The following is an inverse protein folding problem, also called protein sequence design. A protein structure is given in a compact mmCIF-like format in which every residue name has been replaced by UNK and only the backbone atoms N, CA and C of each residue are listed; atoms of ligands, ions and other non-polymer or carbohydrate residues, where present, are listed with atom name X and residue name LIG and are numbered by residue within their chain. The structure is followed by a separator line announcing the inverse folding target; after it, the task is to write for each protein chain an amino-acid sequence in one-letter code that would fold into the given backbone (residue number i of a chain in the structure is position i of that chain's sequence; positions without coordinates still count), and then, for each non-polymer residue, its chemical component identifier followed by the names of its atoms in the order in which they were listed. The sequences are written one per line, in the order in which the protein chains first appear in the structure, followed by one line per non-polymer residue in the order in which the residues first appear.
data_IF_662539570815
#
_entry.id   IF_662539570815
#
_cell.length_a   1.000
_cell.length_b   1.000
_cell.length_c   1.000
_cell.angle_alpha   90.00
_cell.angle_beta   90.00
_cell.angle_gamma   90.00
#
_symmetry.space_group_name_H-M   'P 1'
#
loop_
_entity.id
_entity.type
_entity.pdbx_description
1 polymer ?
#
# COMPACT_ATOMS: atom_id res chain seq x y z
N UNK A 1 33.51 -4.64 6.74
CA UNK A 1 32.68 -3.91 5.41
C UNK A 1 31.31 -3.58 5.79
N UNK A 2 31.12 -2.33 6.17
CA UNK A 2 29.68 -1.59 7.11
C UNK A 2 28.92 -1.87 5.98
N UNK A 3 28.23 -2.55 6.31
CA UNK A 3 26.02 -2.15 6.17
C UNK A 3 25.77 -0.78 6.82
N UNK A 4 25.88 0.26 6.83
CA UNK A 4 24.89 1.48 7.21
C UNK A 4 24.05 1.55 6.52
N UNK A 5 22.96 0.71 6.72
CA UNK A 5 21.47 0.52 6.71
C UNK A 5 21.02 2.33 7.32
N UNK A 6 20.30 2.55 5.82
CA UNK A 6 19.95 3.63 6.35
C UNK A 6 18.58 3.83 7.41
N UNK A 7 18.20 3.08 8.60
CA UNK A 7 17.51 3.65 9.48
C UNK A 7 17.66 4.97 10.33
N UNK A 8 17.39 5.75 9.88
CA UNK A 8 16.79 6.93 10.72
C UNK A 8 16.11 7.17 11.89
N UNK A 9 16.93 7.28 12.57
CA UNK A 9 16.59 7.38 14.50
C UNK A 9 15.14 7.50 14.59
N UNK A 10 14.88 6.48 15.60
CA UNK A 10 13.43 6.82 15.88
C UNK A 10 12.96 7.25 16.20
N UNK A 11 13.67 8.51 16.74
CA UNK A 11 13.35 10.21 17.52
C UNK A 11 12.72 10.99 15.99
N UNK A 12 13.58 11.06 14.80
CA UNK A 12 13.05 11.22 13.93
C UNK A 12 12.17 10.64 13.28
N UNK A 13 11.84 9.76 13.36
CA UNK A 13 10.60 8.90 12.47
C UNK A 13 9.11 9.06 13.70
N UNK A 14 9.61 9.33 14.97
CA UNK A 14 8.24 9.44 15.74
C UNK A 14 7.93 10.80 15.98
N UNK A 15 8.89 12.07 15.67
CA UNK A 15 8.75 13.48 15.20
C UNK A 15 8.09 13.48 13.99
N UNK A 16 8.07 12.58 12.93
CA UNK A 16 8.24 13.25 11.92
C UNK A 16 6.51 12.59 11.79
N UNK A 17 5.89 11.60 12.08
CA UNK A 17 4.60 10.49 12.70
C UNK A 17 4.26 12.09 13.57
N UNK A 18 4.30 12.77 13.98
CA UNK A 18 3.63 13.64 15.12
C UNK A 18 3.33 15.01 14.76
N UNK A 19 4.40 15.33 13.28
CA UNK A 19 4.29 16.71 12.95
C UNK A 19 3.39 16.33 11.47
N UNK A 20 2.98 14.96 11.27
CA UNK A 20 1.99 14.88 10.67
C UNK A 20 0.82 14.28 11.33
N UNK A 21 0.25 14.19 11.71
CA UNK A 21 -0.73 13.82 13.24
C UNK A 21 -1.09 15.60 13.16
N UNK A 22 -0.19 16.23 13.51
CA UNK A 22 -0.40 17.87 14.11
C UNK A 22 -1.28 18.60 12.85
N UNK A 23 0.04 18.33 11.64
CA UNK A 23 -0.62 18.47 10.60
C UNK A 23 -2.21 18.54 9.37
N UNK A 24 -2.72 17.14 10.18
CA UNK A 24 -3.64 16.51 10.06
C UNK A 24 -4.99 17.22 11.29
N UNK A 25 -4.77 17.32 12.02
CA UNK A 25 -5.42 18.21 12.95
C UNK A 25 -5.57 19.67 12.28
N UNK A 26 -4.49 20.13 12.06
CA UNK A 26 -4.58 21.57 12.05
C UNK A 26 -5.42 21.56 10.02
N UNK A 27 -5.65 20.60 9.87
CA UNK A 27 -5.92 20.57 8.20
C UNK A 27 -7.93 20.38 8.15
N UNK A 28 -8.22 19.74 9.03
CA UNK A 28 -9.75 20.15 9.08
C UNK A 28 -10.18 18.43 8.50
N UNK A 29 -9.26 17.45 8.64
CA UNK A 29 -9.63 16.34 7.42
C UNK A 29 -11.12 15.62 8.21
N UNK A 30 -12.24 15.64 7.74
CA UNK A 30 -13.07 14.50 8.23
C UNK A 30 -12.49 13.37 8.91
N UNK A 31 -13.06 12.46 9.77
CA UNK A 31 -13.35 11.55 10.16
C UNK A 31 -14.24 10.99 9.97
N UNK A 32 -13.55 9.85 9.24
CA UNK A 32 -14.49 8.91 8.86
C UNK A 32 -15.11 7.74 9.58
N UNK A 33 -15.95 7.76 9.64
CA UNK A 33 -17.33 6.82 10.53
C UNK A 33 -16.61 5.34 9.92
N UNK A 34 -15.94 4.17 11.21
CA UNK A 34 -16.01 3.36 10.92
C UNK A 34 -16.84 2.46 10.16
N UNK A 35 -17.27 2.21 9.31
CA UNK A 35 -18.83 1.01 8.66
C UNK A 35 -18.53 0.02 9.55
N UNK A 36 -19.12 -0.19 10.69
CA UNK A 36 -19.81 -1.57 11.04
C UNK A 36 -20.55 -1.84 10.17
N UNK A 37 -19.81 -3.23 9.45
CA UNK A 37 -20.63 -4.57 9.03
C UNK A 37 -20.25 -5.54 10.27
N UNK A 38 -21.78 -6.01 10.70
CA UNK A 38 -22.22 -6.95 11.75
C UNK A 38 -21.81 -8.44 11.01
N UNK A 39 -21.39 -9.52 11.91
CA UNK A 39 -21.32 -10.65 12.27
C UNK A 39 -20.43 -11.55 11.51
N UNK A 40 -19.75 -12.22 12.51
CA UNK A 40 -19.60 -13.70 12.39
C UNK A 40 -17.73 -13.58 10.98
N UNK A 41 -16.72 -13.36 11.63
CA UNK A 41 -15.57 -14.85 11.58
C UNK A 41 -14.43 -14.20 11.76
N UNK A 42 -13.67 -14.75 13.11
CA UNK A 42 -12.78 -14.34 13.79
C UNK A 42 -11.86 -14.91 13.53
N UNK A 43 -11.34 -15.67 12.61
CA UNK A 43 -10.44 -16.04 11.93
C UNK A 43 -9.99 -15.98 10.11
N UNK A 44 -10.73 -14.81 9.74
CA UNK A 44 -10.16 -14.13 8.23
C UNK A 44 -9.70 -12.95 8.25
N UNK A 45 -9.11 -12.65 9.67
CA UNK A 45 -8.55 -11.04 9.81
C UNK A 45 -7.12 -10.91 9.52
N UNK A 46 -6.48 -11.76 9.06
CA UNK A 46 -4.98 -10.96 8.88
C UNK A 46 -4.55 -11.29 7.47
N UNK A 47 -5.42 -11.46 6.42
CA UNK A 47 -5.06 -11.89 5.08
C UNK A 47 -5.49 -10.68 4.07
N UNK A 48 -6.34 -9.57 4.50
CA UNK A 48 -7.22 -8.33 4.32
C UNK A 48 -6.44 -8.10 3.00
N UNK A 49 -5.29 -7.62 3.07
CA UNK A 49 -4.59 -6.89 2.11
C UNK A 49 -4.32 -7.63 0.66
N UNK A 50 -4.02 -9.22 1.37
CA UNK A 50 -3.84 -10.16 -0.01
C UNK A 50 -5.34 -10.23 -0.36
N UNK A 51 -6.45 -10.18 0.25
CA UNK A 51 -7.64 -10.45 -0.33
C UNK A 51 -7.86 -9.31 -1.57
N UNK A 52 -7.63 -8.19 -1.11
CA UNK A 52 -8.03 -6.38 -1.68
C UNK A 52 -6.95 -6.97 -3.26
N UNK A 53 -5.71 -7.05 -3.32
CA UNK A 53 -4.95 -7.56 -4.18
C UNK A 53 -5.59 -9.01 -4.98
N UNK A 54 -5.99 -10.16 -4.56
CA UNK A 54 -6.35 -10.94 -5.32
C UNK A 54 -7.86 -10.35 -5.97
N UNK A 55 -8.37 -9.41 -5.24
CA UNK A 55 -9.92 -9.17 -5.61
C UNK A 55 -9.30 -8.09 -6.67
N UNK A 56 -8.81 -6.94 -6.61
CA UNK A 56 -7.72 -6.31 -7.65
C UNK A 56 -7.37 -7.00 -9.15
N UNK A 57 -6.51 -7.51 -9.45
CA UNK A 57 -6.12 -8.27 -10.02
C UNK A 57 -7.24 -9.79 -10.68
N UNK A 58 -8.32 -10.37 -10.24
CA UNK A 58 -8.44 -11.27 -10.45
C UNK A 58 -10.19 -11.20 -10.56
N UNK A 59 -10.79 -10.43 -10.12
CA UNK A 59 -12.14 -10.28 -9.96
C UNK A 59 -12.74 -9.96 -11.83
N UNK A 60 -13.97 -10.29 -12.01
CA UNK A 60 -14.51 -10.11 -13.42
C UNK A 60 -16.07 -9.75 -13.18
N UNK A 61 -16.37 -8.12 -13.64
CA UNK A 61 -15.21 -7.47 -14.34
C UNK A 61 -14.78 -6.77 -13.37
N UNK A 62 -13.46 -6.83 -14.17
CA UNK A 62 -11.78 -6.17 -13.47
C UNK A 62 -12.12 -4.50 -12.35
N UNK A 63 -12.00 -4.05 -11.32
CA UNK A 63 -12.33 -3.38 -10.57
C UNK A 63 -11.66 -1.98 -11.26
N UNK A 64 -10.94 -1.72 -12.36
CA UNK A 64 -10.94 -0.87 -12.66
C UNK A 64 -11.31 -0.94 -14.25
N UNK A 65 -12.14 -1.64 -14.66
CA UNK A 65 -13.15 -1.45 -15.76
C UNK A 65 -14.54 -1.04 -15.41
N UNK A 66 -15.05 -0.94 -13.79
CA UNK A 66 -16.30 -0.78 -13.82
C UNK A 66 -16.10 0.84 -13.37
N UNK A 67 -17.81 1.23 -14.10
CA UNK A 67 -17.98 2.56 -14.61
C UNK A 67 -18.36 3.34 -13.12
N UNK A 68 -19.08 4.29 -12.83
CA UNK A 68 -19.47 5.04 -12.13
C UNK A 68 -20.93 4.31 -11.34
N UNK A 69 -20.63 3.08 -10.28
CA UNK A 69 -21.47 1.92 -9.98
C UNK A 69 -22.00 2.40 -8.09
N UNK A 70 -21.59 3.65 -8.00
CA UNK A 70 -21.78 3.99 -6.30
C UNK A 70 -20.46 3.75 -5.64
N UNK A 71 -19.80 2.68 -5.93
CA UNK A 71 -18.57 1.75 -5.30
C UNK A 71 -17.84 2.56 -5.37
N UNK A 72 -17.44 3.98 -6.00
CA UNK A 72 -16.06 4.51 -6.50
C UNK A 72 -15.19 4.58 -5.06
N UNK A 73 -15.53 4.48 -4.74
CA UNK A 73 -14.74 5.21 -3.03
C UNK A 73 -14.11 3.70 -2.72
N UNK A 74 -14.13 2.56 -2.25
CA UNK A 74 -13.94 1.47 -2.08
C UNK A 74 -13.47 0.86 -3.28
N UNK A 75 -13.33 1.32 -4.69
CA UNK A 75 -12.26 0.95 -5.58
C UNK A 75 -10.67 1.65 -5.47
N UNK A 76 -11.33 3.63 -5.03
CA UNK A 76 -10.05 4.36 -5.12
C UNK A 76 -8.98 3.75 -3.65
N UNK A 77 -10.32 3.55 -2.57
CA UNK A 77 -9.21 2.94 -1.38
C UNK A 77 -8.42 1.38 -1.57
N UNK A 78 -9.10 0.64 -2.39
CA UNK A 78 -8.05 -0.61 -3.28
C UNK A 78 -7.47 -0.48 -4.00
N UNK A 79 -7.48 0.34 -5.13
CA UNK A 79 -6.49 0.89 -5.11
C UNK A 79 -4.94 1.20 -5.13
N UNK A 80 -5.12 2.36 -4.18
CA UNK A 80 -4.41 2.52 -2.98
C UNK A 80 -4.03 1.59 -2.21
N UNK A 81 -4.61 1.44 -1.89
CA UNK A 81 -3.66 -0.21 -1.05
C UNK A 81 -3.24 -1.20 -1.75
N UNK A 82 -3.56 -1.20 -2.89
CA UNK A 82 -2.63 -2.17 -4.12
C UNK A 82 -1.04 -1.39 -4.30
N UNK A 83 -1.29 -0.26 -4.76
CA UNK A 83 -0.12 0.43 -5.04
C UNK A 83 0.58 0.50 -3.84
N UNK A 84 0.16 0.43 -2.52
CA UNK A 84 0.95 0.54 -1.62
C UNK A 84 1.66 -0.64 -1.24
N UNK A 85 0.76 -1.62 -1.51
CA UNK A 85 1.34 -2.87 -1.49
C UNK A 85 2.72 -3.39 -2.59
N UNK A 86 2.50 -2.78 -3.70
CA UNK A 86 3.69 -3.01 -4.90
C UNK A 86 4.91 -2.45 -4.05
N UNK A 87 4.74 -1.32 -3.50
CA UNK A 87 6.25 -0.85 -2.98
C UNK A 87 7.00 -1.92 -2.35
N UNK A 88 6.38 -2.88 -1.66
CA UNK A 88 7.10 -4.02 -0.96
C UNK A 88 7.37 -4.74 -1.89
N UNK A 89 7.38 -4.90 -3.09
CA UNK A 89 7.87 -5.83 -4.22
C UNK A 89 9.42 -5.24 -4.38
N UNK A 90 10.16 -6.17 -4.41
CA UNK A 90 11.86 -5.74 -4.52
C UNK A 90 12.58 -5.97 -5.71
N UNK A 91 11.79 -7.29 -6.67
CA UNK A 91 12.54 -7.91 -7.49
C UNK A 91 11.40 -7.58 -9.09
N UNK A 92 10.57 -6.46 -8.70
CA UNK A 92 9.57 -6.51 -9.97
C UNK A 92 8.49 -7.62 -9.79
N UNK A 93 7.70 -7.88 -10.73
CA UNK A 93 6.92 -8.75 -11.15
C UNK A 93 6.33 -8.91 -12.50
N UNK A 94 6.21 -10.10 -13.13
CA UNK A 94 5.07 -9.91 -14.19
C UNK A 94 4.09 -10.78 -13.88
N UNK A 95 2.79 -10.20 -14.44
CA UNK A 95 1.45 -10.78 -14.04
C UNK A 95 0.66 -11.00 -15.55
N UNK A 96 0.48 -12.15 -15.82
CA UNK A 96 0.40 -12.74 -17.55
C UNK A 96 -0.93 -13.21 -16.87
N UNK A 97 -2.26 -12.42 -17.60
CA UNK A 97 -3.82 -13.00 -16.87
C UNK A 97 -4.35 -13.96 -18.16
N UNK A 98 -3.57 -14.79 -18.81
CA UNK A 98 -3.35 -15.94 -19.72
C UNK A 98 -3.11 -16.98 -19.19
N UNK A 99 -2.03 -16.60 -18.53
CA UNK A 99 -1.34 -18.34 -17.80
C UNK A 99 -2.33 -18.62 -16.78
N UNK A 100 -1.61 -20.10 -17.28
CA UNK A 100 -2.68 -21.07 -16.22
C UNK A 100 -1.82 -20.72 -14.63
N UNK A 101 -2.74 -20.80 -13.94
CA UNK A 101 -1.97 -20.24 -12.18
C UNK A 101 -1.72 -18.83 -12.52
N UNK A 102 -2.58 -17.93 -13.15
CA UNK A 102 -2.53 -16.49 -12.63
C UNK A 102 -3.17 -16.09 -11.28
N UNK A 103 -4.06 -16.81 -10.96
CA UNK A 103 -4.35 -16.46 -9.60
C UNK A 103 -3.73 -16.88 -8.69
N UNK A 104 -3.04 -18.21 -8.41
CA UNK A 104 -1.91 -18.35 -7.76
C UNK A 104 -0.86 -17.94 -7.54
N UNK A 105 -0.17 -17.09 -8.91
CA UNK A 105 0.65 -16.12 -9.04
C UNK A 105 0.40 -14.73 -8.41
N UNK A 106 -1.12 -14.28 -8.56
CA UNK A 106 -1.46 -13.01 -8.29
C UNK A 106 -1.26 -13.07 -6.29
N UNK A 107 -1.92 -14.65 -5.92
CA UNK A 107 -2.01 -14.60 -4.35
C UNK A 107 -0.63 -14.99 -3.75
N UNK A 108 0.95 -15.80 -4.67
CA UNK A 108 2.07 -15.57 -4.11
C UNK A 108 2.16 -14.16 -4.02
N UNK A 109 2.14 -13.19 -4.94
CA UNK A 109 2.83 -11.73 -4.54
C UNK A 109 1.95 -10.84 -3.76
N UNK A 110 0.78 -10.90 -3.64
CA UNK A 110 0.16 -10.56 -2.64
C UNK A 110 1.03 -11.09 -0.95
N UNK A 111 1.06 -12.56 -1.09
CA UNK A 111 1.31 -12.40 0.37
C UNK A 111 2.50 -12.57 0.73
N UNK A 112 3.72 -12.67 -0.24
CA UNK A 112 5.40 -11.99 -0.56
C UNK A 112 5.21 -10.59 0.12
N UNK A 113 3.95 -9.64 -0.49
CA UNK A 113 4.31 -7.99 -0.32
C UNK A 113 4.06 -7.83 0.96
N UNK A 114 2.83 -8.41 1.46
CA UNK A 114 2.26 -8.36 2.75
C UNK A 114 2.97 -9.10 3.87
N UNK A 115 3.71 -9.85 3.67
CA UNK A 115 4.83 -10.67 5.04
C UNK A 115 5.71 -9.07 4.83
N UNK A 116 6.41 -8.71 3.82
CA UNK A 116 7.39 -7.10 3.55
C UNK A 116 6.84 -6.33 4.63
N UNK A 117 5.86 -6.10 4.28
CA UNK A 117 4.41 -4.52 4.90
C UNK A 117 4.50 -5.06 6.06
N UNK A 118 4.12 -6.33 6.74
CA UNK A 118 4.45 -6.74 8.09
C UNK A 118 5.71 -6.21 8.85
N UNK A 119 6.84 -6.89 8.10
CA UNK A 119 8.17 -6.79 8.41
C UNK A 119 7.86 -4.78 9.43
N UNK A 120 8.07 -4.61 7.96
CA UNK A 120 8.15 -3.14 8.30
C UNK A 120 7.67 -2.07 9.24
N UNK A 121 5.26 -2.38 9.19
CA UNK A 121 4.97 -1.91 10.38
C UNK A 121 5.52 -2.39 11.68
N UNK A 122 6.18 -3.75 11.79
CA UNK A 122 6.33 -4.17 13.32
C UNK A 122 7.73 -3.26 13.28
N UNK A 123 8.73 -2.61 12.53
CA UNK A 123 9.68 -1.88 12.84
C UNK A 123 9.34 -0.65 13.10
N UNK A 124 7.95 0.34 13.09
CA UNK A 124 7.58 1.49 13.24
C UNK A 124 6.62 1.10 14.61
N UNK A 125 6.86 -0.08 15.23
CA UNK A 125 5.55 -0.51 16.25
C UNK A 125 4.23 -0.36 16.17
N UNK A 126 3.75 -0.34 14.58
CA UNK A 126 2.21 -0.21 14.38
C UNK A 126 1.60 -1.72 14.44
N UNK A 127 0.57 -1.57 15.62
CA UNK A 127 -0.30 -2.89 15.40
C UNK A 127 -1.55 -2.59 14.61
N UNK A 128 -1.34 -2.12 13.47
CA UNK A 128 -2.30 -2.54 12.52
C UNK A 128 -3.10 -3.66 12.01
N UNK A 129 -3.96 -4.38 11.99
CA UNK A 129 -4.35 -5.49 12.37
C UNK A 129 -5.61 -5.40 10.82
N UNK A 130 -6.05 -5.00 10.71
CA UNK A 130 -7.54 -4.37 10.01
C UNK A 130 -7.43 -3.68 8.54
N UNK A 131 -7.93 -3.85 7.70
CA UNK A 131 -7.75 -3.35 6.08
C UNK A 131 -7.76 -1.78 6.27
N UNK A 132 -8.80 -1.15 6.54
CA UNK A 132 -9.24 0.60 6.85
C UNK A 132 -8.08 0.89 7.94
N UNK A 133 -7.59 -0.10 8.79
CA UNK A 133 -6.55 0.38 10.09
C UNK A 133 -5.22 0.63 9.13
N UNK A 134 -4.86 -0.68 8.38
CA UNK A 134 -3.34 -0.38 7.57
C UNK A 134 -3.31 0.40 6.48
N UNK A 135 -4.34 1.05 5.72
CA UNK A 135 -4.09 1.60 4.59
C UNK A 135 -4.16 3.14 5.68
N UNK A 136 -5.16 3.74 6.48
CA UNK A 136 -4.75 4.50 7.30
C UNK A 136 -3.24 4.97 7.70
N UNK A 137 -3.03 3.91 7.93
CA UNK A 137 -1.16 3.87 8.81
C UNK A 137 -0.36 4.17 7.25
N UNK A 138 -0.71 3.43 6.35
CA UNK A 138 0.00 3.28 5.32
C UNK A 138 0.21 4.75 4.48
N UNK A 139 -0.50 5.56 4.49
CA UNK A 139 -1.51 7.11 4.18
C UNK A 139 -0.11 7.82 5.03
N UNK A 140 -0.40 7.66 6.44
CA UNK A 140 0.66 8.24 7.76
C UNK A 140 2.00 8.54 7.64
N UNK A 141 2.43 7.37 6.77
CA UNK A 141 3.53 7.10 6.42
C UNK A 141 4.25 7.48 5.25
N UNK A 142 2.77 7.85 4.29
CA UNK A 142 3.52 8.35 3.13
C UNK A 142 3.39 9.90 3.21
N UNK A 143 2.25 10.56 4.08
CA UNK A 143 2.50 11.71 4.47
C UNK A 143 3.93 12.00 5.27
N UNK A 144 4.47 11.11 5.69
CA UNK A 144 5.40 11.56 7.00
C UNK A 144 7.65 11.11 6.13
N UNK A 145 6.95 11.09 4.69
CA UNK A 145 8.17 10.35 3.69
C UNK A 145 8.61 9.31 3.61
N UNK A 146 8.42 8.30 5.09
CA UNK A 146 8.87 7.47 5.19
C UNK A 146 8.95 6.38 4.21
N UNK A 147 7.99 6.40 3.42
CA UNK A 147 7.64 5.54 2.06
C UNK A 147 8.36 5.86 0.93
N UNK A 148 9.13 7.02 1.09
CA UNK A 148 9.80 7.39 -0.16
C UNK A 148 10.96 6.64 -1.18
N UNK A 149 11.81 6.51 -0.37
CA UNK A 149 12.89 5.08 -0.82
C UNK A 149 11.68 4.19 -1.60
N UNK A 150 10.64 3.54 -0.46
CA UNK A 150 10.48 2.17 -1.28
C UNK A 150 9.22 2.70 -2.63
N UNK A 151 9.01 4.17 -2.24
CA UNK A 151 8.31 4.10 -3.71
C UNK A 151 9.39 4.86 -4.89
N UNK A 152 11.35 5.32 -4.84
CA UNK A 152 11.96 5.79 -5.53
C UNK A 152 12.60 4.02 -6.37
N UNK A 153 12.69 2.72 -5.57
CA UNK A 153 12.72 2.01 -5.76
C UNK A 153 11.71 1.17 -6.99
N UNK A 154 10.46 1.10 -6.32
CA UNK A 154 9.63 1.02 -7.27
C UNK A 154 9.58 1.43 -8.49
N UNK A 155 9.66 3.00 -8.65
CA UNK A 155 9.61 4.01 -10.02
C UNK A 155 10.55 3.02 -10.58
N UNK A 156 12.04 2.80 -9.79
CA UNK A 156 13.47 2.25 -10.40
C UNK A 156 12.74 0.86 -11.36
N UNK A 157 12.34 0.24 -10.62
CA UNK A 157 11.82 -0.77 -11.86
C UNK A 157 10.89 -1.02 -12.38
N UNK A 158 10.11 0.50 -12.40
CA UNK A 158 9.01 0.19 -13.71
C UNK A 158 9.53 0.90 -14.55
N UNK A 159 10.57 1.95 -14.26
CA UNK A 159 11.15 2.46 -15.19
C UNK A 159 12.50 1.50 -16.40
N UNK A 160 12.64 0.17 -15.47
CA UNK A 160 13.42 -0.73 -16.29
C UNK A 160 12.73 -2.18 -16.75
N UNK A 161 11.58 -1.82 -16.76
CA UNK A 161 10.31 -2.99 -17.16
C UNK A 161 10.44 -3.94 -16.71
N UNK A 162 10.55 -3.83 -15.21
CA UNK A 162 10.96 -5.03 -14.55
C UNK A 162 9.04 -5.46 -13.71
N UNK A 163 8.11 -4.09 -13.86
CA UNK A 163 7.02 -4.16 -13.69
C UNK A 163 6.17 -4.58 -14.83
N UNK A 164 5.26 -5.69 -14.82
CA UNK A 164 4.29 -6.26 -16.27
C UNK A 164 3.01 -6.55 -15.04
N UNK A 165 1.69 -5.72 -15.26
CA UNK A 165 0.70 -5.66 -15.06
C UNK A 165 -0.13 -5.76 -15.70
N UNK A 166 -1.53 -6.64 -15.77
CA UNK A 166 -2.64 -6.65 -16.48
C UNK A 166 -3.49 -5.01 -16.33
N UNK A 167 -3.21 -4.42 -15.25
CA UNK A 167 -3.97 -3.47 -14.34
C UNK A 167 -3.21 -2.03 -15.63
N UNK A 168 -4.43 -1.38 -16.21
CA UNK A 168 -3.55 0.05 -17.34
C UNK A 168 -2.89 0.91 -16.35
N UNK A 169 -1.83 1.78 -16.77
CA UNK A 169 -1.27 3.09 -16.67
C UNK A 169 -2.10 3.80 -15.52
N UNK A 170 -3.09 3.99 -16.13
CA UNK A 170 -3.92 5.30 -15.45
C UNK A 170 -4.96 4.15 -13.70
N UNK A 171 -4.76 3.22 -13.92
CA UNK A 171 -5.40 2.10 -12.99
C UNK A 171 -4.01 2.18 -11.83
N UNK A 172 -2.50 2.86 -12.11
CA UNK A 172 -1.99 2.82 -10.74
C UNK A 172 -2.10 3.83 -10.15
N UNK A 173 -1.86 4.24 -9.10
CA UNK A 173 -1.62 5.77 -8.28
C UNK A 173 0.05 6.16 -8.23
N UNK A 174 0.23 7.42 -9.33
CA UNK A 174 1.25 7.47 -9.02
C UNK A 174 2.10 8.37 -7.68
N UNK A 175 2.25 7.65 -6.84
CA UNK A 175 2.82 8.11 -5.45
C UNK A 175 3.97 8.70 -5.88
N UNK A 176 4.20 9.92 -5.72
CA UNK A 176 5.62 10.48 -5.65
C UNK A 176 5.83 10.82 -4.49
N UNK A 177 7.60 10.73 -3.73
CA UNK A 177 7.92 11.23 -2.50
C UNK A 177 7.58 12.04 -2.56
N UNK A 178 7.61 12.78 -1.17
CA UNK A 178 7.23 13.54 -0.58
C UNK A 178 8.83 14.35 -0.28
N UNK A 179 9.07 15.30 -1.34
CA UNK A 179 10.62 15.61 -1.27
C UNK A 179 10.36 16.45 -0.18
N UNK A 180 10.87 16.01 0.97
CA UNK A 180 11.15 16.75 1.97
C UNK A 180 12.46 17.65 1.84
N UNK A 181 11.56 19.09 2.49
CA UNK A 181 12.09 20.32 1.52
C UNK A 181 13.20 20.41 2.61
N UNK A 182 14.17 20.31 1.90
CA UNK A 182 15.82 20.43 2.57
C UNK A 182 15.66 21.66 2.60
N UNK A 183 15.28 23.02 3.49
CA UNK A 183 15.93 24.03 3.47
C UNK A 183 16.82 23.90 4.44
N UNK A 184 17.92 23.86 4.00
CA UNK A 184 19.06 24.12 4.59
C UNK A 184 19.57 25.72 3.82
#
# INVERSE_FOLDING_TARGET
MSRRRWLLPQALQDSQLEQCRSRREQSGMPVYPSGCGTGEEESRRSDYAVHVVVEWFTLVPRPWNQGNDGNRQRRSDMKLLVDFMRLFIEGGYSLDEHKDGYRDEVLKLGKSAEVKLGLYLKEFLIKAKAGGACLKKLRELHCAGLLDAHIQRFDGLFRAGLVEAPSPLSSINQLRPLQLNASI
#
